data_IF_461831841760
#
_entry.id   IF_461831841760
#
_cell.length_a   1.000
_cell.length_b   1.000
_cell.length_c   1.000
_cell.angle_alpha   90.00
_cell.angle_beta   90.00
_cell.angle_gamma   90.00
#
_symmetry.space_group_name_H-M   'P 1'
#
loop_
_entity.id
_entity.type
_entity.pdbx_description
1 polymer ?
#
# COMPACT_ATOMS: atom_id res chain seq x y z
N UNK A 1 -18.45 -3.88 -3.42
CA UNK A 1 -18.63 -2.39 -2.75
C UNK A 1 -17.90 -2.28 -1.22
N UNK A 2 -18.36 -3.19 -0.53
CA UNK A 2 -17.29 -3.18 0.71
C UNK A 2 -16.47 -2.81 0.75
N UNK A 3 -15.14 -3.14 -0.19
CA UNK A 3 -13.58 -2.92 0.01
C UNK A 3 -13.23 -1.20 0.04
N UNK A 4 -14.08 -0.15 -0.24
CA UNK A 4 -14.10 0.89 0.20
C UNK A 4 -14.15 1.12 1.59
N UNK A 5 -15.22 0.63 2.28
CA UNK A 5 -15.45 0.99 3.45
C UNK A 5 -14.40 0.78 4.53
N UNK A 6 -14.39 -0.88 4.47
CA UNK A 6 -13.15 -1.56 5.26
C UNK A 6 -11.80 -0.69 5.18
N UNK A 7 -11.94 -0.13 4.18
CA UNK A 7 -10.36 0.54 3.69
C UNK A 7 -10.05 1.59 4.55
N UNK A 8 -11.30 2.54 4.29
CA UNK A 8 -11.65 3.84 4.78
C UNK A 8 -11.39 4.07 6.71
N UNK A 9 -12.34 2.72 7.59
CA UNK A 9 -12.23 2.32 8.54
C UNK A 9 -10.67 1.99 9.11
N UNK A 10 -9.77 1.54 8.07
CA UNK A 10 -8.48 0.66 8.51
C UNK A 10 -7.33 2.18 8.13
N UNK A 11 -8.07 2.79 7.21
CA UNK A 11 -7.05 3.95 7.26
C UNK A 11 -7.05 4.99 8.41
N UNK A 12 -8.68 5.09 9.36
CA UNK A 12 -8.52 6.17 10.53
C UNK A 12 -8.34 5.59 11.55
N UNK A 13 -8.40 3.65 11.36
CA UNK A 13 -7.90 3.01 13.09
C UNK A 13 -6.57 2.83 12.99
N UNK A 14 -5.93 2.59 11.74
CA UNK A 14 -4.48 2.61 11.61
C UNK A 14 -3.61 1.17 12.42
N UNK A 15 -4.77 0.70 12.95
CA UNK A 15 -4.63 -0.93 13.99
C UNK A 15 -3.72 -1.70 13.17
N UNK A 16 -3.31 -1.46 11.81
CA UNK A 16 -2.75 -2.33 10.94
C UNK A 16 -1.38 -1.43 10.16
N UNK A 17 -0.30 -1.94 9.72
CA UNK A 17 0.54 -1.20 8.91
C UNK A 17 0.09 -0.87 7.82
N UNK A 18 0.20 0.76 7.00
CA UNK A 18 -0.38 1.07 5.73
C UNK A 18 -0.07 0.56 4.81
N UNK A 19 0.93 -0.92 4.23
CA UNK A 19 1.03 -1.44 3.40
C UNK A 19 -0.12 -2.89 3.42
N UNK A 20 0.04 -3.04 4.47
CA UNK A 20 -1.44 -4.34 4.94
C UNK A 20 -2.67 -4.20 4.98
N UNK A 21 -2.90 -2.64 5.20
CA UNK A 21 -4.41 -2.13 5.59
C UNK A 21 -4.66 -1.97 3.41
N UNK A 22 -3.49 -1.53 3.00
CA UNK A 22 -3.32 -1.25 1.34
C UNK A 22 -3.98 -2.42 0.64
N UNK A 23 -3.24 -3.80 1.06
CA UNK A 23 -3.05 -4.81 0.50
C UNK A 23 -4.38 -5.73 0.71
N UNK A 24 -5.16 -5.75 2.06
CA UNK A 24 -6.46 -5.43 2.73
C UNK A 24 -7.22 -5.13 1.38
N UNK A 25 -7.11 -3.84 1.28
CA UNK A 25 -8.37 -3.56 -0.41
C UNK A 25 -8.20 -4.30 -0.92
N UNK A 26 -7.04 -4.45 -1.74
CA UNK A 26 -6.96 -5.31 -2.74
C UNK A 26 -7.70 -6.62 -3.07
N UNK A 27 -7.51 -7.44 -1.60
CA UNK A 27 -8.10 -9.27 -1.61
C UNK A 27 -9.59 -8.73 -1.30
N UNK A 28 -9.92 -7.32 -0.24
CA UNK A 28 -11.79 -7.09 -0.71
C UNK A 28 -12.22 -6.97 -1.77
N UNK A 29 -11.53 -5.94 -2.90
CA UNK A 29 -11.82 -5.59 -4.21
C UNK A 29 -12.23 -7.50 -5.21
N UNK A 30 -11.16 -8.12 -5.32
CA UNK A 30 -10.86 -9.57 -5.52
C UNK A 30 -12.35 -10.52 -4.81
N UNK A 31 -12.57 -10.66 -4.02
CA UNK A 31 -13.25 -11.46 -2.60
C UNK A 31 -15.04 -10.65 -2.91
N UNK A 32 -14.73 -9.37 -3.48
CA UNK A 32 -16.33 -8.79 -3.69
C UNK A 32 -16.83 -8.77 -5.60
N UNK A 33 -15.67 -9.56 -6.33
CA UNK A 33 -15.75 -10.05 -7.54
C UNK A 33 -15.58 -9.01 -8.80
N UNK A 34 -14.67 -8.00 -8.39
CA UNK A 34 -13.40 -6.94 -9.34
C UNK A 34 -13.06 -7.68 -9.84
N UNK A 35 -13.00 -7.65 -11.45
CA UNK A 35 -11.82 -8.09 -12.36
C UNK A 35 -10.23 -7.86 -12.03
N UNK A 36 -9.54 -8.61 -12.09
CA UNK A 36 -8.21 -8.64 -11.55
C UNK A 36 -7.54 -7.50 -12.01
N UNK A 37 -7.30 -7.26 -13.13
CA UNK A 37 -6.52 -5.77 -13.65
C UNK A 37 -7.19 -4.88 -13.02
N UNK A 38 -8.42 -4.61 -13.13
CA UNK A 38 -9.36 -3.27 -12.04
C UNK A 38 -8.71 -3.54 -10.24
N UNK A 39 -8.47 -4.30 -10.08
CA UNK A 39 -8.53 -4.64 -8.75
C UNK A 39 -6.73 -4.52 -8.26
N UNK A 40 -5.76 -4.33 -9.05
CA UNK A 40 -4.43 -4.39 -9.30
C UNK A 40 -4.59 -2.44 -9.30
N UNK A 41 -4.63 -2.13 -10.64
CA UNK A 41 -4.77 -0.88 -10.64
C UNK A 41 -5.68 0.45 -9.65
N UNK A 42 -7.00 -0.42 -8.94
CA UNK A 42 -7.39 0.35 -7.63
C UNK A 42 -6.20 0.35 -6.43
N UNK A 43 -5.68 -0.86 -6.29
CA UNK A 43 -4.10 -1.23 -5.15
C UNK A 43 -3.40 -0.67 -5.05
N UNK A 44 -2.70 -0.23 -6.60
CA UNK A 44 -1.79 0.99 -7.08
C UNK A 44 -1.90 2.59 -7.06
N UNK A 45 -3.26 2.35 -7.29
CA UNK A 45 -4.00 3.74 -6.83
C UNK A 45 -3.41 4.21 -5.29
N UNK A 46 -4.16 3.11 -4.51
CA UNK A 46 -4.20 3.62 -2.62
C UNK A 46 -2.91 3.06 -2.35
N UNK A 47 -2.21 2.47 -2.99
CA UNK A 47 -0.59 2.54 -2.43
C UNK A 47 -0.04 3.77 -2.84
N UNK A 48 0.06 4.63 -3.89
CA UNK A 48 1.15 5.60 -4.32
C UNK A 48 0.38 6.83 -3.78
N UNK A 49 -1.24 6.84 -3.90
CA UNK A 49 -2.06 8.17 -3.42
C UNK A 49 -2.45 8.19 -1.85
N UNK A 50 -2.81 6.65 -1.17
CA UNK A 50 -3.26 6.71 0.01
C UNK A 50 -2.26 7.09 1.20
N UNK A 51 -2.66 7.80 2.30
CA UNK A 51 -1.88 7.83 3.51
C UNK A 51 -0.47 6.77 3.73
N UNK A 52 0.20 7.02 4.57
CA UNK A 52 1.40 6.28 4.84
C UNK A 52 1.57 6.47 6.21
N UNK A 53 1.63 5.70 6.99
CA UNK A 53 2.20 5.56 8.67
C UNK A 53 2.84 4.59 9.25
N UNK A 54 3.59 4.96 9.92
CA UNK A 54 4.72 3.82 10.23
C UNK A 54 4.13 2.42 10.96
N UNK A 55 4.58 1.32 11.39
CA UNK A 55 4.47 -0.12 11.81
C UNK A 55 3.79 0.43 13.21
N UNK A 56 2.06 -0.06 13.59
CA UNK A 56 2.10 0.55 14.84
C UNK A 56 3.15 -0.38 15.77
N UNK A 57 3.65 0.28 16.73
CA UNK A 57 4.22 0.13 17.92
C UNK A 57 3.53 -1.60 18.43
N UNK A 58 4.12 -2.31 18.77
CA UNK A 58 3.87 -3.84 19.32
C UNK A 58 3.47 -3.49 20.37
N UNK A 59 1.78 -3.34 20.29
CA UNK A 59 0.74 -3.34 21.74
C UNK A 59 1.74 -4.03 22.71
N UNK A 60 1.93 -2.95 23.84
CA UNK A 60 2.86 -4.07 25.19
C UNK A 60 2.27 -5.41 25.21
N UNK A 61 2.47 -6.35 24.69
CA UNK A 61 1.59 -7.91 25.42
C UNK A 61 1.03 -7.31 26.92
N UNK A 62 -0.08 -8.12 27.06
CA UNK A 62 -0.39 -8.08 28.66
C UNK A 62 1.03 -9.21 28.85
N UNK A 63 1.72 -8.92 29.64
CA UNK A 63 2.95 -9.30 30.01
C UNK A 63 2.84 -10.82 30.66
N UNK A 64 3.61 -12.20 30.68
CA UNK A 64 4.85 -11.76 29.63
C UNK A 64 5.32 -13.93 29.39
N UNK A 65 5.86 -13.98 28.38
CA UNK A 65 7.03 -15.07 28.26
C UNK A 65 8.33 -15.00 27.22
N UNK A 66 9.28 -14.35 27.74
CA UNK A 66 10.70 -14.45 27.13
C UNK A 66 10.71 -15.08 25.87
N UNK A 67 11.65 -14.38 24.94
CA UNK A 67 12.27 -14.94 23.77
C UNK A 67 13.80 -14.59 23.62
N UNK A 68 14.68 -15.52 23.66
CA UNK A 68 15.92 -15.28 23.34
C UNK A 68 15.95 -13.63 22.71
N UNK A 69 17.24 -13.27 22.49
CA UNK A 69 17.58 -11.78 21.53
C UNK A 69 18.39 -12.34 20.23
N UNK A 70 17.75 -11.82 19.32
CA UNK A 70 18.98 -11.49 17.96
C UNK A 70 18.50 -10.18 17.68
N UNK A 71 18.46 -9.16 18.55
CA UNK A 71 18.53 -7.47 17.99
C UNK A 71 19.35 -6.97 18.69
N UNK A 72 20.26 -7.15 18.42
CA UNK A 72 21.89 -5.79 18.67
C UNK A 72 22.17 -5.38 17.20
N UNK A 73 21.48 -3.96 17.36
CA UNK A 73 21.69 -3.46 15.94
C UNK A 73 20.05 -2.53 14.99
N UNK A 74 19.17 -1.30 16.23
CA UNK A 74 18.75 -0.64 15.39
C UNK A 74 18.65 0.05 16.54
N UNK A 75 19.03 1.59 15.78
CA UNK A 75 19.71 2.91 16.42
C UNK A 75 17.92 3.65 16.43
N UNK A 76 18.00 4.07 17.80
CA UNK A 76 16.45 5.17 18.10
C UNK A 76 17.12 6.10 17.82
N UNK A 77 15.81 6.72 17.48
CA UNK A 77 15.41 8.18 16.79
C UNK A 77 15.55 8.95 15.28
N UNK A 78 14.66 8.56 14.86
CA UNK A 78 14.75 9.60 13.92
C UNK A 78 13.13 10.58 14.09
N UNK A 79 13.07 11.67 14.41
CA UNK A 79 11.37 12.30 14.37
C UNK A 79 10.71 11.85 12.85
N UNK A 80 9.37 11.89 13.27
CA UNK A 80 8.40 11.51 12.01
C UNK A 80 8.53 12.98 11.12
N UNK A 81 9.47 12.81 9.91
CA UNK A 81 9.48 13.55 9.11
C UNK A 81 7.91 14.17 8.48
N UNK A 82 8.17 15.70 9.13
CA UNK A 82 6.57 16.30 8.26
C UNK A 82 6.62 16.25 6.57
N UNK A 83 5.53 15.69 5.96
CA UNK A 83 5.48 15.62 4.72
C UNK A 83 6.30 14.35 3.90
N UNK A 84 5.57 13.41 3.38
CA UNK A 84 5.98 12.66 2.54
C UNK A 84 6.27 13.65 1.37
N UNK A 85 7.90 13.47 0.20
CA UNK A 85 7.89 14.57 -0.54
C UNK A 85 6.58 14.04 -1.73
N UNK A 86 6.09 15.13 -1.89
CA UNK A 86 4.29 14.86 -2.64
C UNK A 86 5.66 15.03 -4.21
N UNK A 87 5.41 13.66 -4.87
CA UNK A 87 5.24 13.20 -6.41
C UNK A 87 4.69 14.88 -7.09
N UNK A 88 4.87 15.45 -7.95
CA UNK A 88 4.37 16.26 -8.47
C UNK A 88 2.88 15.90 -8.82
N UNK A 89 1.98 16.58 -8.52
CA UNK A 89 0.24 15.56 -8.82
C UNK A 89 0.50 15.48 -10.05
N UNK A 90 1.27 15.85 -11.09
CA UNK A 90 1.02 15.22 -12.85
C UNK A 90 1.94 14.75 -12.87
N UNK A 91 3.05 14.26 -12.41
CA UNK A 91 3.85 12.45 -11.54
C UNK A 91 2.76 11.59 -11.64
N UNK A 92 2.15 11.69 -10.60
CA UNK A 92 1.32 10.65 -9.95
C UNK A 92 0.07 10.42 -10.81
N UNK A 93 -0.49 11.15 -11.56
CA UNK A 93 -1.49 11.31 -12.75
C UNK A 93 -0.94 10.23 -13.79
N UNK A 94 0.39 10.61 -14.35
CA UNK A 94 1.03 10.24 -15.06
C UNK A 94 1.48 8.44 -14.83
N UNK A 95 2.09 8.28 -14.00
CA UNK A 95 1.84 7.16 -13.18
C UNK A 95 0.30 6.49 -13.52
N UNK A 96 -0.56 6.60 -13.31
CA UNK A 96 -1.95 6.35 -13.42
C UNK A 96 -1.81 6.13 -14.58
N UNK A 97 -1.84 6.56 -15.51
CA UNK A 97 -2.30 6.11 -17.02
C UNK A 97 -1.27 5.41 -17.87
N UNK A 98 0.14 5.70 -17.23
CA UNK A 98 0.91 4.26 -17.67
C UNK A 98 0.90 2.79 -17.30
N UNK A 99 0.03 3.47 -15.93
CA UNK A 99 -1.03 1.77 -14.83
C UNK A 99 -2.20 1.02 -16.13
N UNK A 100 -2.60 1.95 -16.59
CA UNK A 100 -3.54 2.01 -16.87
C UNK A 100 -3.62 1.60 -18.67
N UNK A 101 -2.48 2.10 -19.13
CA UNK A 101 -2.12 1.86 -20.74
C UNK A 101 -1.50 0.28 -20.32
N UNK A 102 -0.37 -0.17 -19.81
CA UNK A 102 -0.14 -1.54 -19.27
C UNK A 102 -0.93 -2.69 -19.42
N UNK A 103 -2.55 -2.20 -18.36
CA UNK A 103 -3.20 -3.13 -18.00
C UNK A 103 -4.00 -3.61 -19.58
N UNK A 104 -4.15 -2.43 -20.42
CA UNK A 104 -4.92 -2.52 -21.34
C UNK A 104 -4.36 -3.14 -22.57
N UNK A 105 -2.73 -3.36 -22.81
CA UNK A 105 -1.94 -3.99 -23.42
C UNK A 105 -1.94 -5.45 -23.24
N UNK A 106 -1.70 -5.86 -21.85
CA UNK A 106 -1.49 -7.06 -21.27
C UNK A 106 -2.37 -7.98 -20.29
N UNK A 107 -3.15 -7.35 -20.24
CA UNK A 107 -4.49 -8.02 -20.02
C UNK A 107 -4.50 -7.97 -18.45
N UNK A 108 -5.67 -8.95 -17.68
CA UNK A 108 -5.26 -9.16 -16.31
C UNK A 108 -4.20 -10.33 -15.85
N UNK A 109 -3.40 -11.60 -16.68
CA UNK A 109 -2.04 -11.68 -15.99
C UNK A 109 -0.89 -10.91 -16.00
N UNK A 110 -1.15 -9.58 -16.39
CA UNK A 110 0.12 -8.29 -16.25
C UNK A 110 0.21 -9.04 -14.40
N UNK A 111 1.33 -9.31 -13.97
CA UNK A 111 1.86 -8.47 -12.25
C UNK A 111 1.80 -7.65 -11.81
N UNK A 112 1.19 -7.00 -10.79
CA UNK A 112 1.07 -5.70 -9.53
C UNK A 112 2.64 -5.11 -10.24
N UNK A 113 3.77 -5.54 -10.20
CA UNK A 113 5.72 -5.24 -10.10
C UNK A 113 5.55 -4.73 -11.07
N UNK A 114 4.82 -5.86 -12.70
CA UNK A 114 5.45 -5.06 -13.87
C UNK A 114 4.68 -4.24 -14.08
N UNK A 115 3.82 -3.96 -13.83
CA UNK A 115 2.56 -2.69 -13.89
C UNK A 115 3.43 -1.22 -12.99
N UNK A 116 3.71 -1.84 -12.04
CA UNK A 116 4.27 -0.75 -11.16
C UNK A 116 5.83 -0.12 -11.77
N UNK A 117 6.32 -1.68 -12.28
CA UNK A 117 8.00 -1.05 -12.33
C UNK A 117 7.55 -0.22 -13.63
N UNK A 118 6.44 -0.75 -14.98
CA UNK A 118 6.36 0.05 -16.02
C UNK A 118 5.94 1.64 -15.97
N UNK A 119 5.10 1.55 -14.62
CA UNK A 119 4.39 3.00 -14.83
C UNK A 119 5.68 4.04 -14.02
N UNK A 120 6.14 3.52 -12.92
CA UNK A 120 7.38 4.19 -12.19
C UNK A 120 8.43 4.93 -13.23
N UNK A 121 8.75 4.14 -14.51
CA UNK A 121 10.06 4.76 -15.34
C UNK A 121 9.82 6.17 -15.58
N UNK A 122 11.61 7.04 -15.28
CA UNK A 122 11.34 8.39 -15.80
C UNK A 122 11.38 7.85 -17.40
N UNK A 123 10.72 9.38 -17.85
CA UNK A 123 11.05 9.17 -19.40
C UNK A 123 11.75 10.29 -19.95
#
# INVERSE_FOLDING_TARGET
>A
MYASIVHDVACDTRSRPWRDTHYMFYLACLAGGTRRGRAKLMYLAVRNFGPRWPQPALQPEAEPVEPLAFSALARVGEPAAPFSPFVCYEAQLRYLHRAQAYLATHGDGASIEAIDVYASRPV
#
